data_IF_473640394978
#
_entry.id   IF_473640394978
#
_cell.length_a   1.000
_cell.length_b   1.000
_cell.length_c   1.000
_cell.angle_alpha   90.00
_cell.angle_beta   90.00
_cell.angle_gamma   90.00
#
_symmetry.space_group_name_H-M   'P 1'
#
loop_
_entity.id
_entity.type
_entity.pdbx_description
1 polymer ?
#
# COMPACT_ATOMS: atom_id res chain seq x y z
N UNK A 1 -18.44 7.34 16.25
CA UNK A 1 -17.74 7.41 14.74
C UNK A 1 -17.20 6.19 14.04
N UNK A 2 -17.37 5.90 12.64
CA UNK A 2 -17.30 4.98 11.76
C UNK A 2 -15.50 4.77 12.02
N UNK A 3 -15.12 3.33 12.04
CA UNK A 3 -14.14 2.67 11.77
C UNK A 3 -13.13 2.45 10.86
N UNK A 4 -11.93 3.26 10.45
CA UNK A 4 -11.47 2.77 8.84
C UNK A 4 -11.61 1.28 8.70
N UNK A 5 -11.04 0.67 7.44
CA UNK A 5 -10.65 -0.67 7.38
C UNK A 5 -9.57 -1.32 7.37
N UNK A 6 -8.69 -1.81 7.89
CA UNK A 6 -7.23 -2.16 8.14
C UNK A 6 -6.97 -2.47 7.19
N UNK A 7 -5.93 -2.41 6.33
CA UNK A 7 -5.72 -2.92 5.25
C UNK A 7 -4.15 -3.36 5.67
N UNK A 8 -4.04 -4.49 5.48
CA UNK A 8 -2.55 -5.25 6.12
C UNK A 8 -1.65 -5.39 4.50
N UNK A 9 -0.32 -4.63 4.40
CA UNK A 9 0.02 -4.87 3.00
C UNK A 9 1.20 -6.59 3.50
N UNK A 10 1.11 -7.00 2.67
CA UNK A 10 1.54 -8.59 2.63
C UNK A 10 2.79 -8.38 1.95
N UNK A 11 4.20 -8.64 2.87
CA UNK A 11 5.67 -8.38 2.37
C UNK A 11 6.35 -9.52 1.58
N UNK A 12 5.85 -11.37 1.54
CA UNK A 12 5.93 -11.74 0.98
C UNK A 12 6.64 -11.56 -0.48
N UNK A 13 7.32 -12.63 -0.76
CA UNK A 13 7.92 -12.70 -2.36
C UNK A 13 7.68 -14.09 -3.36
N UNK A 14 7.08 -14.77 -2.54
CA UNK A 14 6.40 -15.57 -3.48
C UNK A 14 4.85 -16.27 -2.50
N UNK A 15 3.71 -16.87 -3.45
CA UNK A 15 2.63 -17.54 -3.21
C UNK A 15 2.69 -17.48 -1.66
N UNK A 16 3.51 -18.81 -1.33
CA UNK A 16 3.54 -19.37 0.18
C UNK A 16 3.63 -18.23 1.22
N UNK A 17 4.72 -17.07 0.80
CA UNK A 17 5.34 -16.28 1.85
C UNK A 17 3.70 -15.50 1.95
N UNK A 18 3.13 -15.00 1.11
CA UNK A 18 1.77 -14.26 0.51
C UNK A 18 0.65 -14.79 1.75
N UNK A 19 0.54 -16.41 1.21
CA UNK A 19 -0.61 -16.64 2.12
C UNK A 19 -0.22 -16.78 3.59
N UNK A 20 1.04 -16.98 3.74
CA UNK A 20 1.13 -17.53 5.56
C UNK A 20 0.67 -15.56 6.00
N UNK A 21 1.47 -15.15 5.41
CA UNK A 21 1.13 -13.46 5.83
C UNK A 21 -0.33 -12.82 5.93
N UNK A 22 -1.15 -13.52 5.16
CA UNK A 22 -2.46 -12.87 5.01
C UNK A 22 -3.07 -14.07 6.32
N UNK A 23 -2.77 -15.02 6.55
CA UNK A 23 -3.66 -15.84 7.66
C UNK A 23 -2.66 -15.23 8.94
N UNK A 24 -1.96 -14.48 8.73
CA UNK A 24 -1.61 -14.06 9.99
C UNK A 24 -2.01 -12.53 10.19
N UNK A 25 -2.34 -12.11 9.03
CA UNK A 25 -2.62 -10.63 9.08
C UNK A 25 -4.72 -11.07 9.88
N UNK A 26 -5.06 -11.80 9.23
CA UNK A 26 -6.78 -12.28 10.00
C UNK A 26 -6.40 -12.27 11.11
N UNK A 27 -5.77 -13.34 11.75
CA UNK A 27 -4.86 -13.37 12.84
C UNK A 27 -4.80 -12.16 13.92
N UNK A 28 -4.36 -11.09 13.67
CA UNK A 28 -3.99 -10.14 13.57
C UNK A 28 -5.33 -8.65 14.17
N UNK A 29 -6.17 -9.35 13.22
CA UNK A 29 -7.67 -8.47 13.02
C UNK A 29 -7.81 -7.46 11.82
N UNK A 30 -6.61 -7.79 10.77
CA UNK A 30 -7.09 -7.00 9.45
C UNK A 30 -8.38 -7.18 8.83
N UNK A 31 -8.81 -6.14 8.38
CA UNK A 31 -10.51 -5.99 7.71
C UNK A 31 -9.73 -6.78 6.36
N UNK A 32 -8.97 -6.31 5.64
CA UNK A 32 -8.51 -6.75 4.00
C UNK A 32 -7.03 -6.69 4.02
N UNK A 33 -6.56 -7.08 3.05
CA UNK A 33 -5.26 -7.67 2.74
C UNK A 33 -4.66 -7.25 1.28
N UNK A 34 -3.51 -6.29 1.34
CA UNK A 34 -2.74 -6.06 -0.07
C UNK A 34 -1.91 -6.96 -0.50
N UNK A 35 -1.82 -7.16 -2.02
CA UNK A 35 -1.11 -8.30 -2.28
C UNK A 35 -0.46 -7.67 -3.35
N UNK A 36 0.63 -7.29 -2.98
CA UNK A 36 1.31 -6.32 -3.85
C UNK A 36 2.36 -7.24 -4.99
N UNK A 37 1.57 -7.79 -6.64
CA UNK A 37 1.87 -8.52 -6.89
C UNK A 37 3.38 -8.38 -7.95
N UNK A 38 3.51 -7.26 -7.91
CA UNK A 38 5.18 -6.73 -8.31
C UNK A 38 6.15 -7.39 -7.43
N UNK A 39 5.47 -7.46 -6.15
CA UNK A 39 7.01 -8.15 -4.89
C UNK A 39 7.05 -9.85 -5.99
N UNK A 40 6.30 -10.93 -6.72
CA UNK A 40 6.48 -11.75 -6.82
C UNK A 40 7.94 -11.78 -8.02
N UNK A 41 8.05 -10.94 -8.41
CA UNK A 41 9.07 -10.80 -9.54
C UNK A 41 10.60 -10.11 -8.44
N UNK A 42 10.66 -10.23 -7.09
CA UNK A 42 11.91 -10.10 -7.01
C UNK A 42 11.82 -10.77 -5.45
N UNK A 43 13.02 -11.47 -5.11
CA UNK A 43 13.48 -11.77 -3.85
C UNK A 43 14.68 -11.03 -2.74
N UNK A 44 14.36 -11.14 -2.07
CA UNK A 44 15.84 -10.37 -1.22
C UNK A 44 16.52 -10.78 -1.02
N UNK A 45 17.70 -10.23 -0.90
CA UNK A 45 19.55 -10.30 -0.92
C UNK A 45 19.84 -9.77 0.34
N UNK A 46 20.43 -10.52 1.47
CA UNK A 46 21.21 -9.66 2.48
C UNK A 46 22.45 -9.50 2.08
N UNK A 47 22.80 -8.10 1.84
CA UNK A 47 24.56 -7.46 1.64
C UNK A 47 24.81 -8.00 2.95
N UNK A 48 26.28 -8.66 3.04
CA UNK A 48 27.06 -8.57 3.92
C UNK A 48 28.41 -7.54 3.93
N UNK A 49 27.97 -6.68 4.90
CA UNK A 49 29.20 -5.57 4.72
C UNK A 49 30.20 -6.11 4.78
N UNK A 50 31.50 -5.71 3.64
CA UNK A 50 32.64 -6.61 3.40
C UNK A 50 33.80 -5.99 4.53
N UNK A 51 34.30 -6.78 5.37
CA UNK A 51 35.30 -6.70 6.34
C UNK A 51 36.15 -5.18 6.44
N UNK A 52 35.76 -4.19 6.19
CA UNK A 52 36.54 -2.76 6.59
C UNK A 52 36.14 -1.57 6.64
N UNK A 53 36.22 -1.90 7.97
CA UNK A 53 36.37 -0.60 8.89
C UNK A 53 35.99 -0.93 10.55
N UNK A 54 37.09 -1.21 11.05
CA UNK A 54 37.20 -1.40 12.79
C UNK A 54 36.26 -0.44 13.96
N UNK A 55 35.61 -0.72 14.75
CA UNK A 55 35.13 -0.15 15.73
C UNK A 55 34.05 0.82 15.60
N UNK A 56 33.01 0.42 15.29
CA UNK A 56 31.82 0.62 16.39
C UNK A 56 30.79 -0.71 16.96
N UNK A 57 30.43 -1.50 17.24
CA UNK A 57 30.02 -2.88 17.78
C UNK A 57 28.12 -1.58 17.91
N UNK A 58 27.91 -1.52 16.93
CA UNK A 58 25.87 -1.10 16.79
C UNK A 58 25.76 -2.03 15.68
N UNK A 59 24.91 -2.77 16.10
CA UNK A 59 24.27 -3.92 15.65
C UNK A 59 24.22 -3.31 13.54
N UNK A 60 25.16 -3.56 13.13
CA UNK A 60 25.30 -3.50 11.66
C UNK A 60 23.37 -3.56 11.22
N UNK A 61 22.70 -2.26 10.06
CA UNK A 61 21.57 -2.90 9.76
C UNK A 61 21.66 -3.44 8.73
N UNK A 62 21.20 -5.22 8.36
CA UNK A 62 22.01 -6.09 7.43
C UNK A 62 20.73 -4.85 6.25
N UNK A 63 21.37 -4.35 4.88
CA UNK A 63 20.74 -3.75 3.85
C UNK A 63 20.33 -4.64 3.18
N UNK A 64 19.12 -4.96 3.20
CA UNK A 64 18.24 -5.47 2.14
C UNK A 64 18.34 -4.81 0.94
N UNK A 65 18.88 -5.60 -0.10
CA UNK A 65 18.74 -5.44 -1.85
C UNK A 65 17.48 -6.43 -2.48
N UNK A 66 17.00 -6.02 -3.68
CA UNK A 66 16.05 -6.83 -3.92
C UNK A 66 16.33 -7.16 -5.42
N UNK A 67 16.83 -8.86 -5.85
CA UNK A 67 17.25 -9.59 -6.62
C UNK A 67 15.60 -9.14 -7.76
N UNK A 68 15.51 -8.75 -8.81
CA UNK A 68 14.79 -8.92 -10.07
C UNK A 68 14.72 -10.22 -10.39
N UNK A 69 13.65 -10.61 -10.88
CA UNK A 69 13.39 -11.98 -11.41
C UNK A 69 12.95 -11.94 -12.88
N UNK A 70 13.02 -12.64 -13.89
CA UNK A 70 12.51 -12.53 -15.70
C UNK A 70 11.26 -12.84 -14.99
N UNK A 71 10.52 -12.02 -16.27
CA UNK A 71 9.10 -12.32 -16.53
C UNK A 71 8.29 -13.63 -15.97
N UNK A 72 9.03 -14.64 -16.84
CA UNK A 72 8.49 -15.89 -16.86
C UNK A 72 8.59 -16.74 -15.87
N UNK A 73 9.40 -16.40 -14.54
CA UNK A 73 9.39 -16.96 -13.66
C UNK A 73 7.80 -16.57 -12.44
N UNK A 74 7.01 -15.75 -13.12
CA UNK A 74 5.69 -15.98 -12.12
C UNK A 74 4.69 -16.43 -13.13
N UNK A 75 3.96 -17.47 -12.36
CA UNK A 75 2.66 -17.84 -13.59
C UNK A 75 2.02 -17.29 -12.99
N UNK A 76 1.44 -15.94 -13.28
CA UNK A 76 0.28 -15.31 -12.55
C UNK A 76 -1.12 -15.91 -12.48
N UNK A 77 -1.72 -16.69 -13.09
CA UNK A 77 -3.23 -17.29 -13.48
C UNK A 77 -2.52 -18.29 -11.60
N UNK A 78 -1.78 -19.37 -11.78
CA UNK A 78 -1.45 -20.18 -11.19
C UNK A 78 -1.63 -19.41 -9.76
N UNK A 79 -0.94 -18.18 -9.62
CA UNK A 79 -0.32 -17.43 -8.27
C UNK A 79 -2.44 -16.89 -7.65
N UNK A 80 -2.36 -16.38 -8.75
CA UNK A 80 -4.17 -15.53 -8.49
C UNK A 80 -4.80 -16.87 -8.32
N UNK A 81 -5.15 -17.90 -8.79
CA UNK A 81 -5.87 -19.17 -8.19
C UNK A 81 -5.48 -19.61 -6.90
N UNK A 82 -4.52 -19.20 -6.25
CA UNK A 82 -3.84 -19.80 -5.55
C UNK A 82 -4.23 -19.02 -4.04
N UNK A 83 -4.22 -17.31 -4.45
CA UNK A 83 -4.86 -15.96 -3.62
C UNK A 83 -5.85 -16.21 -3.27
N UNK A 84 -6.82 -16.80 -4.37
CA UNK A 84 -8.15 -16.64 -4.51
C UNK A 84 -8.63 -17.97 -3.64
N UNK A 85 -8.09 -19.49 -3.28
CA UNK A 85 -8.28 -20.22 -2.31
C UNK A 85 -7.72 -20.00 -1.41
N UNK A 86 -6.92 -20.05 -0.92
CA UNK A 86 -5.91 -19.66 0.02
C UNK A 86 -6.13 -18.33 1.11
N UNK A 87 -7.13 -17.05 0.38
CA UNK A 87 -6.60 -15.96 1.73
C UNK A 87 -8.54 -15.58 1.71
N UNK A 88 -8.88 -15.94 3.10
CA UNK A 88 -10.32 -15.89 3.60
C UNK A 88 -10.67 -14.41 3.35
N UNK A 89 -10.06 -13.28 3.51
CA UNK A 89 -10.32 -11.64 3.60
C UNK A 89 -10.52 -11.06 2.09
N UNK A 90 -11.60 -10.09 2.38
CA UNK A 90 -10.82 -9.26 0.86
C UNK A 90 -9.78 -8.69 1.05
N UNK A 91 -9.23 -9.06 -0.94
CA UNK A 91 -7.83 -9.01 -1.20
C UNK A 91 -8.00 -7.72 -1.87
N UNK A 92 -7.24 -6.05 -2.09
CA UNK A 92 -6.77 -6.07 -3.11
C UNK A 92 -5.40 -6.18 -3.73
N UNK A 93 -5.95 -6.40 -4.97
CA UNK A 93 -4.43 -6.99 -6.15
C UNK A 93 -3.95 -5.65 -6.68
N UNK A 94 -2.62 -5.07 -6.03
CA UNK A 94 -1.94 -4.28 -6.97
C UNK A 94 -0.61 -4.77 -7.64
N UNK A 95 -0.36 -4.19 -8.92
CA UNK A 95 0.79 -4.42 -9.54
C UNK A 95 1.47 -2.82 -9.51
N UNK A 96 2.62 -2.40 -8.61
CA UNK A 96 2.80 -0.96 -8.40
C UNK A 96 3.99 -1.19 -9.56
N UNK A 97 4.02 -0.03 -10.45
CA UNK A 97 5.45 0.19 -11.31
C UNK A 97 6.32 0.73 -10.53
N UNK A 98 7.48 0.36 -10.92
CA UNK A 98 8.78 1.07 -10.35
C UNK A 98 8.68 2.80 -9.84
N UNK A 99 8.46 2.90 -11.29
CA UNK A 99 8.22 5.24 -11.28
C UNK A 99 7.47 5.41 -9.88
N UNK A 100 6.71 4.57 -9.03
CA UNK A 100 5.95 4.51 -8.04
C UNK A 100 6.52 4.03 -6.78
N UNK A 101 7.74 3.25 -6.67
CA UNK A 101 8.00 2.53 -5.73
C UNK A 101 7.89 1.20 -5.82
N UNK A 102 7.03 0.30 -6.88
CA UNK A 102 7.27 -1.29 -6.91
C UNK A 102 8.44 -1.95 -7.58
N UNK A 103 7.72 -3.08 -7.72
CA UNK A 103 9.13 -3.92 -8.30
C UNK A 103 8.84 -4.54 -9.35
N UNK A 104 7.96 -4.21 -10.29
CA UNK A 104 7.29 -5.36 -11.08
C UNK A 104 8.67 -4.86 -12.23
N UNK A 105 9.18 -5.78 -13.46
CA UNK A 105 10.45 -6.10 -13.91
C UNK A 105 9.98 -5.38 -15.40
N UNK A 106 8.77 -5.46 -15.84
CA UNK A 106 8.53 -5.27 -17.11
C UNK A 106 7.90 -3.79 -17.95
N UNK A 107 7.49 -3.54 -18.90
CA UNK A 107 7.01 -2.39 -19.58
C UNK A 107 5.41 -1.71 -19.15
N UNK A 108 4.98 -1.16 -19.29
CA UNK A 108 3.74 -0.53 -18.93
C UNK A 108 2.52 -1.29 -19.63
N UNK A 109 2.66 -1.76 -20.56
CA UNK A 109 1.99 -2.77 -21.81
C UNK A 109 1.44 -3.91 -21.06
N UNK A 110 2.58 -4.82 -20.63
CA UNK A 110 2.70 -5.81 -20.35
C UNK A 110 1.73 -6.01 -18.53
N UNK A 111 1.82 -4.58 -18.18
CA UNK A 111 1.59 -4.32 -16.74
C UNK A 111 0.14 -4.17 -16.41
N UNK A 112 -0.05 -3.66 -17.80
CA UNK A 112 -1.50 -3.19 -17.29
C UNK A 112 -2.20 -4.77 -18.08
N UNK A 113 -1.17 -5.83 -18.69
CA UNK A 113 -2.27 -7.03 -18.92
C UNK A 113 -2.35 -7.98 -17.51
N UNK A 114 -1.17 -7.49 -16.75
CA UNK A 114 -1.10 -7.99 -15.31
C UNK A 114 -2.33 -7.74 -14.07
N UNK A 115 -2.93 -6.20 -15.25
CA UNK A 115 -4.27 -5.37 -13.70
C UNK A 115 -5.38 -6.19 -14.80
N UNK A 116 -5.15 -6.13 -16.32
CA UNK A 116 -6.42 -6.65 -16.59
C UNK A 116 -6.73 -8.40 -16.13
N UNK A 117 -5.69 -9.20 -16.05
CA UNK A 117 -5.71 -10.31 -15.52
C UNK A 117 -6.46 -10.57 -13.80
N UNK A 118 -5.40 -9.34 -12.66
CA UNK A 118 -6.16 -9.33 -11.68
C UNK A 118 -7.41 -8.83 -11.63
N UNK A 119 -8.42 -7.78 -13.14
CA UNK A 119 -9.51 -7.65 -12.93
C UNK A 119 -10.25 -9.01 -13.39
N UNK A 120 -10.22 -9.71 -13.73
CA UNK A 120 -10.40 -11.08 -14.22
C UNK A 120 -10.93 -12.33 -13.63
N UNK A 121 -10.11 -12.07 -12.12
CA UNK A 121 -9.98 -12.68 -11.11
C UNK A 121 -11.45 -12.63 -10.47
N UNK A 122 -11.96 -11.40 -10.45
CA UNK A 122 -12.71 -10.64 -9.77
C UNK A 122 -12.62 -10.60 -8.34
N UNK A 123 -11.51 -10.09 -7.92
CA UNK A 123 -10.82 -9.78 -6.68
C UNK A 123 -11.56 -8.52 -5.98
N UNK A 124 -11.71 -8.70 -5.17
CA UNK A 124 -12.70 -7.30 -4.38
C UNK A 124 -12.18 -6.07 -4.33
N UNK A 125 -10.82 -5.87 -4.87
CA UNK A 125 -10.73 -4.71 -5.25
C UNK A 125 -8.88 -4.80 -6.25
N UNK A 126 -9.30 -3.48 -7.32
CA UNK A 126 -7.76 -3.37 -7.85
C UNK A 126 -7.04 -2.19 -7.53
N UNK A 127 -5.84 -1.93 -7.44
CA UNK A 127 -5.48 -0.90 -7.11
C UNK A 127 -4.73 -0.04 -8.05
N UNK A 128 -5.28 0.78 -9.19
CA UNK A 128 -4.74 1.64 -10.52
C UNK A 128 -4.53 2.91 -10.17
N UNK A 129 -2.68 3.01 -10.78
CA UNK A 129 -2.53 4.03 -10.57
C UNK A 129 -2.92 5.43 -11.79
N UNK A 130 -3.17 6.44 -10.95
CA UNK A 130 -3.90 7.75 -12.09
C UNK A 130 -2.79 8.20 -12.70
N UNK A 131 -2.10 8.01 -13.13
CA UNK A 131 -1.17 8.25 -14.55
C UNK A 131 -1.24 7.08 -15.38
N UNK A 132 -1.86 5.67 -15.19
CA UNK A 132 -2.27 4.99 -16.33
C UNK A 132 -2.69 6.07 -17.35
N UNK A 133 -2.64 6.15 -18.75
CA UNK A 133 -3.01 6.81 -19.98
C UNK A 133 -4.57 6.28 -19.59
N UNK A 134 -5.22 7.39 -19.97
CA UNK A 134 -7.00 7.75 -20.13
C UNK A 134 -7.24 6.69 -20.97
N UNK A 135 -7.18 5.98 -22.02
CA UNK A 135 -7.51 5.15 -22.66
C UNK A 135 -7.33 3.49 -22.04
N UNK A 136 -6.11 3.18 -21.34
CA UNK A 136 -5.99 1.82 -20.95
C UNK A 136 -6.99 2.43 -19.86
N UNK A 137 -6.80 3.27 -18.61
CA UNK A 137 -7.81 3.38 -17.87
C UNK A 137 -9.10 3.39 -17.89
N UNK A 138 -10.11 3.74 -18.84
CA UNK A 138 -11.02 3.32 -19.23
C UNK A 138 -11.52 1.75 -19.28
N UNK A 139 -10.68 1.61 -20.55
CA UNK A 139 -10.61 -0.41 -20.74
C UNK A 139 -10.74 -0.96 -19.24
N UNK A 140 -9.52 -0.08 -18.30
CA UNK A 140 -9.63 -1.24 -16.90
C UNK A 140 -10.82 -0.81 -16.10
N UNK A 141 -11.35 0.26 -15.91
CA UNK A 141 -12.70 0.66 -15.24
C UNK A 141 -13.91 -0.33 -15.74
N UNK A 142 -14.09 0.04 -17.15
CA UNK A 142 -15.70 -0.72 -17.84
C UNK A 142 -15.40 -2.43 -17.43
N UNK A 143 -14.04 -3.12 -17.71
CA UNK A 143 -13.71 -4.30 -16.98
C UNK A 143 -14.00 -4.31 -15.77
N UNK A 144 -13.51 -3.83 -14.73
CA UNK A 144 -13.68 -3.99 -12.88
C UNK A 144 -15.64 -3.48 -12.61
N UNK A 145 -15.86 -2.69 -13.84
CA UNK A 145 -17.35 -2.52 -13.58
C UNK A 145 -18.57 -3.53 -13.01
N UNK A 146 -18.99 -3.61 -11.93
CA UNK A 146 -20.26 -5.03 -11.06
C UNK A 146 -19.17 -5.48 -10.37
N UNK A 147 -18.16 -5.80 -10.81
CA UNK A 147 -17.51 -7.24 -10.43
C UNK A 147 -15.84 -6.82 -9.24
N UNK A 148 -15.35 -5.59 -9.50
CA UNK A 148 -14.06 -5.44 -8.46
C UNK A 148 -14.30 -4.01 -7.84
N UNK A 149 -14.21 -3.37 -6.84
CA UNK A 149 -13.88 -2.19 -6.48
C UNK A 149 -12.58 -1.46 -7.16
N UNK A 150 -12.16 -0.22 -7.25
CA UNK A 150 -11.24 0.47 -8.08
C UNK A 150 -10.46 1.29 -6.81
N UNK A 151 -9.21 1.66 -6.58
CA UNK A 151 -8.69 2.34 -5.83
C UNK A 151 -7.80 3.03 -6.98
N UNK A 152 -7.62 4.86 -6.71
CA UNK A 152 -7.17 5.51 -7.79
C UNK A 152 -6.09 5.95 -7.12
N UNK A 153 -4.95 5.59 -7.34
CA UNK A 153 -3.46 5.63 -6.82
C UNK A 153 -2.97 6.83 -6.83
N UNK A 154 -1.52 7.19 -6.13
CA UNK A 154 -0.76 7.87 -6.41
C UNK A 154 0.45 8.03 -5.20
N UNK A 155 1.43 7.30 -5.71
CA UNK A 155 2.81 7.78 -4.69
C UNK A 155 3.32 8.49 -5.78
N UNK A 156 3.49 10.07 -4.75
CA UNK A 156 4.44 10.55 -5.16
C UNK A 156 6.07 10.63 -4.74
N UNK A 157 6.91 11.62 -5.82
CA UNK A 157 7.94 11.14 -5.89
C UNK A 157 8.67 12.50 -4.99
N UNK A 158 7.58 13.61 -4.38
CA UNK A 158 8.09 14.62 -3.76
C UNK A 158 7.32 14.86 -2.71
N UNK A 159 7.87 15.83 -1.57
CA UNK A 159 7.53 15.85 -0.34
C UNK A 159 5.49 16.26 -0.52
N UNK A 160 4.69 16.59 0.22
CA UNK A 160 3.56 16.92 0.52
C UNK A 160 3.78 18.20 0.14
N UNK A 161 2.53 18.58 -0.86
CA UNK A 161 2.48 19.77 -1.30
C UNK A 161 1.39 20.77 -0.20
N UNK A 162 1.45 21.61 0.08
CA UNK A 162 0.04 22.43 1.09
C UNK A 162 -1.40 21.77 1.11
N UNK A 163 -2.16 21.56 1.86
CA UNK A 163 -2.98 20.88 2.18
C UNK A 163 -4.30 21.19 1.07
N UNK A 164 -3.90 22.21 1.13
CA UNK A 164 -5.46 22.79 -0.06
C UNK A 164 -5.05 22.18 -1.69
N UNK A 165 -3.35 21.97 -2.17
CA UNK A 165 -3.25 21.34 -3.37
C UNK A 165 -3.32 19.46 -3.41
N UNK A 166 -2.93 19.17 -1.46
CA UNK A 166 -3.24 17.78 -1.79
C UNK A 166 -5.03 17.71 -1.88
N UNK A 167 -5.59 18.20 -1.22
CA UNK A 167 -7.07 18.23 -1.50
C UNK A 167 -7.50 18.53 -2.89
N UNK A 168 -6.97 19.49 -4.01
CA UNK A 168 -7.33 19.64 -5.13
C UNK A 168 -6.91 17.96 -6.02
N UNK A 169 -5.52 17.71 -5.56
CA UNK A 169 -5.20 16.31 -6.24
C UNK A 169 -6.73 15.21 -5.92
N UNK A 170 -6.91 15.18 -4.51
CA UNK A 170 -8.00 14.01 -4.40
C UNK A 170 -9.10 14.31 -5.40
N UNK A 171 -9.33 16.03 -5.27
CA UNK A 171 -10.60 15.86 -6.33
C UNK A 171 -10.49 15.39 -7.73
N UNK A 172 -9.46 16.12 -8.13
CA UNK A 172 -9.16 15.49 -9.80
C UNK A 172 -9.16 13.93 -9.58
N UNK A 173 -8.63 13.36 -8.82
CA UNK A 173 -8.59 11.68 -8.72
C UNK A 173 -10.16 11.36 -8.57
N UNK A 174 -10.97 12.03 -7.86
CA UNK A 174 -12.46 11.10 -7.72
C UNK A 174 -13.12 10.08 -8.42
N UNK A 175 -12.59 10.55 -10.04
CA UNK A 175 -13.90 10.63 -11.19
C UNK A 175 -13.00 8.80 -11.50
N UNK A 176 -11.40 8.84 -10.93
CA UNK A 176 -11.13 7.71 -11.30
C UNK A 176 -10.67 6.16 -11.13
N UNK A 177 -11.84 5.79 -9.75
CA UNK A 177 -12.08 5.01 -8.79
C UNK A 177 -13.16 5.21 -7.62
N UNK A 178 -13.44 3.74 -7.20
CA UNK A 178 -14.23 3.84 -6.05
C UNK A 178 -14.18 4.78 -5.07
N UNK A 179 -12.54 4.53 -4.60
CA UNK A 179 -12.00 5.49 -3.81
C UNK A 179 -10.41 6.30 -4.34
N UNK A 180 -10.04 7.30 -3.19
CA UNK A 180 -8.24 7.81 -4.09
C UNK A 180 -7.32 7.41 -3.11
N UNK A 181 -6.53 6.94 -3.49
CA UNK A 181 -5.18 6.53 -2.32
C UNK A 181 -3.97 7.61 -2.55
N UNK A 182 -3.76 8.19 -1.83
CA UNK A 182 -2.62 9.06 -2.11
C UNK A 182 -1.09 8.83 -0.80
N UNK A 183 -0.15 8.96 -1.08
CA UNK A 183 0.83 8.98 -0.45
C UNK A 183 2.41 9.64 -0.96
N UNK A 184 2.94 10.27 -0.03
CA UNK A 184 3.91 10.87 0.06
C UNK A 184 5.44 10.51 0.67
N UNK A 185 6.40 10.93 0.40
CA UNK A 185 7.61 11.07 1.43
C UNK A 185 7.28 11.92 2.22
N UNK A 186 8.06 11.79 3.72
CA UNK A 186 8.01 12.88 4.42
C UNK A 186 9.29 12.83 4.57
N UNK A 187 9.53 14.20 4.92
CA UNK A 187 11.39 14.33 5.75
C UNK A 187 10.79 15.65 6.61
N UNK A 188 10.24 15.28 7.95
CA UNK A 188 9.69 15.47 9.12
C UNK A 188 8.52 15.98 9.62
N UNK A 189 8.44 16.97 10.17
CA UNK A 189 6.80 17.20 11.00
C UNK A 189 5.96 18.04 9.87
N UNK A 190 6.76 19.10 9.22
CA UNK A 190 5.88 20.19 8.24
C UNK A 190 5.24 18.94 7.39
N UNK A 191 5.37 18.33 6.25
CA UNK A 191 4.85 17.03 5.80
C UNK A 191 4.28 16.48 6.35
N UNK A 192 4.50 15.90 7.49
CA UNK A 192 3.26 14.89 7.99
C UNK A 192 2.15 15.81 8.74
N UNK A 193 2.44 17.49 8.90
CA UNK A 193 0.96 17.75 9.37
C UNK A 193 0.50 18.34 7.62
N UNK A 194 1.23 18.83 6.98
CA UNK A 194 0.12 18.90 5.51
C UNK A 194 -0.77 17.93 5.04
N UNK A 195 -0.22 16.56 5.11
CA UNK A 195 -1.32 15.11 4.80
C UNK A 195 -2.59 14.98 6.17
N UNK A 196 -1.99 15.18 7.49
CA UNK A 196 -2.65 15.35 8.37
C UNK A 196 -4.08 16.46 8.51
N UNK A 197 -3.79 17.62 7.97
CA UNK A 197 -4.40 19.00 7.59
C UNK A 197 -5.46 18.85 6.09
N UNK A 198 -4.98 18.28 5.57
CA UNK A 198 -5.56 17.78 4.03
C UNK A 198 -6.87 16.59 4.85
N UNK A 199 -6.37 15.49 5.34
CA UNK A 199 -7.07 14.38 5.86
C UNK A 199 -8.36 15.31 6.99
N UNK A 200 -8.04 16.14 8.07
CA UNK A 200 -8.74 16.46 8.33
C UNK A 200 -9.63 17.42 7.87
N UNK A 201 -9.22 18.28 6.49
CA UNK A 201 -10.04 19.10 6.23
C UNK A 201 -11.12 18.02 5.15
N UNK A 202 -11.18 17.19 4.67
CA UNK A 202 -11.50 16.17 4.35
C UNK A 202 -12.77 15.14 5.03
N UNK A 203 -12.31 14.93 6.20
CA UNK A 203 -13.44 13.88 7.45
C UNK A 203 -14.91 14.37 6.97
N UNK A 204 -15.38 15.44 7.04
CA UNK A 204 -17.05 15.90 6.43
C UNK A 204 -17.04 15.30 5.06
N UNK A 205 -16.81 15.25 4.03
CA UNK A 205 -16.74 15.22 2.81
C UNK A 205 -17.61 13.55 2.64
N UNK A 206 -17.81 13.52 1.41
CA UNK A 206 -18.44 11.88 1.07
C UNK A 206 -17.21 11.28 0.35
N UNK A 207 -16.04 11.83 0.23
CA UNK A 207 -14.79 11.50 -0.74
C UNK A 207 -14.21 10.21 -0.12
N UNK A 208 -14.39 9.15 -0.18
CA UNK A 208 -13.82 8.06 0.21
C UNK A 208 -12.58 8.35 -0.22
N UNK A 209 -11.29 8.47 0.76
CA UNK A 209 -10.23 8.89 0.52
C UNK A 209 -9.06 7.82 1.69
N UNK A 210 -8.11 7.69 1.27
CA UNK A 210 -6.61 7.17 2.01
C UNK A 210 -5.29 8.03 1.86
N UNK A 211 -5.15 8.95 2.60
CA UNK A 211 -3.69 9.87 3.03
C UNK A 211 -2.90 8.91 3.76
N UNK A 212 -1.84 8.63 3.39
CA UNK A 212 -0.46 8.69 3.80
C UNK A 212 0.63 8.84 3.47
N UNK A 213 1.86 8.83 4.44
CA UNK A 213 2.92 9.09 3.73
C UNK A 213 4.08 7.94 4.87
N UNK A 214 4.88 8.29 4.09
CA UNK A 214 6.22 7.01 4.17
C UNK A 214 7.55 7.74 4.88
N UNK A 215 8.05 7.75 6.01
CA UNK A 215 9.12 8.94 6.78
C UNK A 215 8.31 9.60 8.08
N UNK A 216 9.39 9.69 9.36
CA UNK A 216 9.04 10.26 10.16
C UNK A 216 8.04 11.02 10.90
N UNK A 217 6.70 10.51 11.17
CA UNK A 217 5.43 11.50 11.22
C UNK A 217 4.45 10.47 9.99
N UNK A 218 4.81 10.23 9.52
CA UNK A 218 3.80 9.25 8.13
C UNK A 218 2.75 8.16 8.96
N UNK A 219 3.15 8.15 10.03
CA UNK A 219 2.24 7.13 11.09
C UNK A 219 0.78 7.52 11.52
N UNK A 220 1.47 9.32 11.45
CA UNK A 220 0.09 10.30 12.58
C UNK A 220 -1.36 10.36 11.75
N UNK A 221 -1.30 10.00 10.57
CA UNK A 221 -2.30 9.47 10.02
C UNK A 221 -3.31 8.43 9.92
N UNK A 222 -2.68 7.47 10.15
CA UNK A 222 -2.65 5.84 10.29
C UNK A 222 -3.55 6.25 11.84
N UNK A 223 -2.77 6.45 12.72
CA UNK A 223 -2.95 6.51 14.40
C UNK A 223 -4.33 7.60 14.16
N UNK A 224 -4.43 8.21 13.40
CA UNK A 224 -6.15 9.25 13.85
C UNK A 224 -6.76 9.18 12.77
N UNK A 225 -6.74 7.90 11.76
CA UNK A 225 -7.87 7.83 10.92
C UNK A 225 -8.99 7.60 11.37
N UNK A 226 -9.40 7.08 12.49
CA UNK A 226 -11.00 6.91 12.60
C UNK A 226 -11.57 8.57 13.01
N UNK A 227 -10.74 8.99 13.90
CA UNK A 227 -10.77 11.30 13.47
C UNK A 227 -10.80 11.86 12.20
N UNK A 228 -9.98 10.72 11.51
CA UNK A 228 -9.65 11.48 10.46
C UNK A 228 -10.73 11.49 9.11
N UNK A 229 -11.85 10.42 9.73
CA UNK A 229 -12.51 9.46 8.94
C UNK A 229 -11.95 9.10 7.32
N UNK A 230 -10.93 8.61 7.59
CA UNK A 230 -10.10 7.41 5.97
C UNK A 230 -10.92 6.51 5.57
N UNK A 231 -10.89 6.16 4.52
CA UNK A 231 -11.25 4.62 4.58
C UNK A 231 -11.04 3.50 4.28
N UNK A 232 -9.42 3.41 4.48
CA UNK A 232 -8.53 2.38 4.73
C UNK A 232 -7.24 2.93 5.12
N UNK A 233 -6.99 2.04 6.16
CA UNK A 233 -5.58 2.26 6.88
C UNK A 233 -4.60 1.21 6.26
N UNK A 234 -3.43 1.18 6.01
CA UNK A 234 -2.65 0.76 5.35
C UNK A 234 -1.62 0.45 6.85
N UNK A 235 -1.56 -0.73 6.90
CA UNK A 235 -0.63 -1.52 8.10
C UNK A 235 0.55 -2.57 7.39
N UNK A 236 1.25 -3.04 8.52
CA UNK A 236 2.03 -4.06 8.43
C UNK A 236 1.96 -5.16 9.12
N UNK A 237 2.52 -6.24 9.27
CA UNK A 237 2.63 -7.56 9.90
C UNK A 237 4.27 -7.21 10.68
N UNK A 238 5.49 -6.68 9.75
CA UNK A 238 6.35 -6.21 9.91
C UNK A 238 6.29 -5.41 11.67
N UNK A 239 7.84 -6.06 12.43
CA UNK A 239 8.00 -5.36 13.96
C UNK A 239 9.40 -4.53 13.74
N UNK A 240 8.69 -3.97 14.74
CA UNK A 240 10.07 -3.17 15.38
C UNK A 240 10.00 -1.31 15.32
N UNK A 241 10.70 -0.55 16.21
CA UNK A 241 11.06 0.45 16.61
C UNK A 241 11.80 1.04 14.95
N UNK A 242 12.01 1.05 14.26
CA UNK A 242 12.29 1.13 12.91
C UNK A 242 10.82 1.54 12.46
N UNK A 243 9.62 1.36 12.57
CA UNK A 243 8.38 1.77 11.58
C UNK A 243 7.74 3.32 11.93
N UNK A 244 7.96 3.29 13.02
CA UNK A 244 7.83 4.65 13.28
C UNK A 244 8.39 6.00 12.61
N UNK A 245 9.67 5.72 12.17
CA UNK A 245 10.53 6.09 11.64
C UNK A 245 10.46 6.43 9.84
N UNK A 246 10.20 5.26 9.58
CA UNK A 246 9.45 5.01 8.56
C UNK A 246 7.83 5.65 7.79
N UNK A 247 7.33 6.04 9.31
CA UNK A 247 5.65 6.06 8.96
C UNK A 247 4.71 5.10 8.89
N UNK A 248 5.49 4.12 9.31
CA UNK A 248 4.47 3.02 9.22
C UNK A 248 4.13 2.29 10.63
N UNK A 249 2.74 2.01 10.87
CA UNK A 249 2.67 1.11 12.05
C UNK A 249 2.31 -0.14 11.96
N UNK A 250 2.51 -1.37 13.21
CA UNK A 250 1.23 -2.87 13.09
C UNK A 250 0.55 -2.80 13.34
N UNK A 251 -0.52 -3.73 12.83
CA UNK A 251 -1.65 -3.75 12.86
C UNK A 251 -2.01 -4.02 14.42
N UNK A 252 -0.98 -4.76 15.38
CA UNK A 252 -1.51 -4.67 16.72
C UNK A 252 -0.87 -3.59 17.48
N UNK A 253 -0.09 -2.52 17.06
CA UNK A 253 0.12 -1.44 17.84
C UNK A 253 -0.71 -0.19 17.17
N UNK A 254 -0.97 -0.38 15.97
CA UNK A 254 -2.43 0.51 15.56
C UNK A 254 -3.80 0.20 16.50
N UNK A 255 -4.30 -1.28 16.46
CA UNK A 255 -5.31 -1.23 17.11
C UNK A 255 -5.25 -0.96 19.23
N UNK A 256 -3.81 -1.28 19.47
CA UNK A 256 -3.53 -0.56 20.95
C UNK A 256 -3.68 0.89 20.44
N UNK A 257 -3.28 1.67 19.89
CA UNK A 257 -3.00 3.23 19.48
C UNK A 257 -4.53 3.55 19.61
N UNK A 258 -5.38 3.24 18.55
CA UNK A 258 -6.87 3.28 19.11
C UNK A 258 -7.56 2.90 20.02
N UNK A 259 -7.43 1.54 20.87
CA UNK A 259 -7.99 1.49 22.47
C UNK A 259 -7.69 2.66 23.34
N UNK A 260 -6.57 3.12 23.13
CA UNK A 260 -5.87 3.81 24.05
C UNK A 260 -6.31 5.35 23.80
N UNK A 261 -6.64 5.79 22.31
CA UNK A 261 -6.85 7.04 22.27
C UNK A 261 -8.30 6.74 22.76
N UNK A 262 -9.00 5.63 22.72
CA UNK A 262 -10.75 6.07 23.05
C UNK A 262 -11.49 6.27 21.20
N UNK A 263 -10.54 5.80 20.60
CA UNK A 263 -11.43 5.40 19.47
C UNK A 263 -12.37 3.99 19.43
N UNK A 264 -11.80 3.47 19.74
CA UNK A 264 -12.40 1.57 19.72
C UNK A 264 -11.90 0.90 21.33
#
# INVERSE_FOLDING_TARGET
MEMPQVCVVLSGHTVDEMLKDAALAMAAGADLVEVRLDNLWVREVEIEDSEDEAETKRRARKEIEYEVLPLESVDLDDALSSFKQGIELPVILTCRPERQGGHYPGDEESRIEVLRTAIKSEVSWVDLEVDISIKERDSLMEMAKGKTQVIASHHSEEAPPPANEIISEIEDYVSYGDMVKICYPISGSEGALRIFEAAWELRNSEIKASLMGIGSGGDWVRIHAPLLNQNFVYSTMQTGWHLSHSGRINVSDLATAWKLLGYA
#
